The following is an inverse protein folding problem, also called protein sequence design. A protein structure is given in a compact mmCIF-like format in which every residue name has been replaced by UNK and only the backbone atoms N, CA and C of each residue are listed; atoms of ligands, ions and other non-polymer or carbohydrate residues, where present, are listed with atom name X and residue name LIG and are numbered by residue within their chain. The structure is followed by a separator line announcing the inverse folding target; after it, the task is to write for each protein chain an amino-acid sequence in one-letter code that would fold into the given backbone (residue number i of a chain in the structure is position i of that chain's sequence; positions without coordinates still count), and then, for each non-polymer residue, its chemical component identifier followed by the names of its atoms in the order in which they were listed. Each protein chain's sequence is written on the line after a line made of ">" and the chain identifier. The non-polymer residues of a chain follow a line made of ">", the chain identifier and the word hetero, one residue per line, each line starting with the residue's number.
data_IF_224284600098
#
_entry.id   IF_224284600098
#
_cell.length_a   1.000
_cell.length_b   1.000
_cell.length_c   1.000
_cell.angle_alpha   90.00
_cell.angle_beta   90.00
_cell.angle_gamma   90.00
#
_symmetry.space_group_name_H-M   'P 1'
#
loop_
_entity.id
_entity.type
_entity.pdbx_description
1 polymer ?
#
# COMPACT_ATOMS: atom_id res chain seq x y z
N UNK A 1 75.47 8.68 -33.04
CA UNK A 1 74.63 7.44 -32.57
C UNK A 1 74.12 8.49 -31.33
N UNK A 2 72.76 8.64 -32.13
CA UNK A 2 71.87 9.40 -31.29
C UNK A 2 70.77 8.37 -31.02
N UNK A 3 70.21 8.08 -30.01
CA UNK A 3 68.79 7.45 -29.61
C UNK A 3 67.63 8.42 -29.29
N UNK A 4 66.57 8.59 -30.69
CA UNK A 4 65.65 8.67 -30.04
C UNK A 4 64.82 8.04 -29.39
N UNK A 5 64.33 8.64 -28.16
CA UNK A 5 63.45 7.90 -26.84
C UNK A 5 61.77 8.76 -27.77
N UNK A 6 60.78 8.03 -27.77
CA UNK A 6 59.75 7.89 -28.56
C UNK A 6 58.96 8.23 -26.92
N UNK A 7 58.00 9.05 -26.79
CA UNK A 7 57.30 9.57 -26.08
C UNK A 7 55.79 8.93 -26.22
N UNK A 8 55.27 7.74 -24.99
CA UNK A 8 54.06 7.13 -25.63
C UNK A 8 52.94 8.33 -25.04
N UNK A 9 51.94 9.11 -25.88
CA UNK A 9 51.02 9.58 -25.40
C UNK A 9 50.09 8.50 -24.36
N UNK A 10 49.42 9.35 -23.47
CA UNK A 10 48.37 8.20 -22.47
C UNK A 10 47.02 8.00 -23.29
N UNK A 11 46.30 6.94 -23.50
CA UNK A 11 45.00 7.07 -23.71
C UNK A 11 44.02 7.57 -23.14
N UNK A 12 43.49 8.52 -24.02
CA UNK A 12 42.38 8.67 -23.05
C UNK A 12 40.94 8.17 -23.01
N UNK A 13 40.88 7.57 -21.89
CA UNK A 13 39.82 6.94 -21.26
C UNK A 13 38.46 7.62 -21.84
N UNK A 14 37.66 7.51 -22.27
CA UNK A 14 36.53 7.76 -22.87
C UNK A 14 35.43 7.78 -21.86
N UNK A 15 35.22 8.60 -20.90
CA UNK A 15 33.56 8.89 -20.15
C UNK A 15 33.00 9.63 -20.50
N UNK A 16 31.89 8.97 -21.36
CA UNK A 16 30.47 9.57 -21.61
C UNK A 16 29.68 8.70 -21.83
N UNK A 17 29.02 7.53 -21.36
CA UNK A 17 28.05 6.52 -21.48
C UNK A 17 27.06 6.96 -20.36
N UNK A 18 26.54 8.43 -20.51
CA UNK A 18 25.26 8.72 -20.01
C UNK A 18 24.78 8.01 -20.66
N UNK A 19 23.45 7.16 -20.00
CA UNK A 19 22.74 6.40 -20.98
C UNK A 19 21.45 7.71 -20.91
N UNK A 20 21.26 8.70 -22.21
CA UNK A 20 20.29 9.28 -22.41
C UNK A 20 18.79 8.17 -22.38
N UNK A 21 18.31 7.84 -21.27
CA UNK A 21 16.81 7.31 -21.34
C UNK A 21 15.46 8.12 -22.26
N UNK A 22 15.13 6.79 -23.37
CA UNK A 22 14.53 7.37 -24.25
C UNK A 22 12.97 8.19 -23.70
N UNK A 23 12.27 9.25 -24.49
CA UNK A 23 11.15 9.42 -23.55
C UNK A 23 9.90 8.51 -23.36
N UNK A 24 9.88 7.58 -23.87
CA UNK A 24 9.13 6.79 -23.73
C UNK A 24 9.53 6.00 -22.10
N UNK A 25 10.97 5.81 -22.04
CA UNK A 25 11.31 5.49 -21.05
C UNK A 25 10.57 5.79 -19.55
N UNK A 26 10.96 7.59 -19.96
CA UNK A 26 10.90 8.20 -19.20
C UNK A 26 9.89 8.11 -18.65
N UNK A 27 8.32 8.67 -19.63
CA UNK A 27 7.17 8.70 -19.21
C UNK A 27 6.57 7.01 -18.83
N UNK A 28 7.18 5.85 -19.12
CA UNK A 28 6.61 4.92 -18.49
C UNK A 28 7.42 4.87 -16.75
N UNK A 29 8.12 5.60 -16.39
CA UNK A 29 8.86 5.46 -15.10
C UNK A 29 7.97 6.71 -14.54
N UNK A 30 7.81 7.47 -15.10
CA UNK A 30 6.74 8.66 -14.39
C UNK A 30 5.28 8.04 -14.33
N UNK A 31 5.05 7.45 -14.98
CA UNK A 31 3.45 6.70 -14.76
C UNK A 31 3.98 5.43 -13.73
N UNK A 32 4.74 4.86 -13.60
CA UNK A 32 5.09 3.98 -12.47
C UNK A 32 5.24 4.73 -11.14
N UNK A 33 6.17 5.81 -11.26
CA UNK A 33 6.03 6.86 -9.81
C UNK A 33 4.85 6.98 -9.18
N UNK A 34 3.60 7.43 -9.68
CA UNK A 34 2.22 7.72 -9.55
C UNK A 34 1.18 6.04 -9.10
N UNK A 35 1.77 4.85 -10.02
CA UNK A 35 0.83 4.25 -9.88
C UNK A 35 1.01 3.68 -8.44
N UNK A 36 -0.05 2.65 -7.81
CA UNK A 36 0.17 2.61 -6.57
C UNK A 36 -0.50 1.00 -6.47
N UNK A 37 0.26 0.44 -5.43
CA UNK A 37 -0.17 -1.19 -5.49
C UNK A 37 -0.76 -0.87 -4.44
N UNK A 38 -1.45 -1.70 -4.03
CA UNK A 38 -2.26 -1.96 -2.63
C UNK A 38 -2.74 -3.07 -1.68
N UNK A 39 -2.22 -2.94 -0.50
CA UNK A 39 -1.94 -4.14 0.37
C UNK A 39 -3.36 -3.63 1.40
N UNK A 40 -4.15 -4.86 1.35
CA UNK A 40 -5.40 -5.17 2.23
C UNK A 40 -5.30 -6.19 3.05
N UNK A 41 -4.74 -5.52 4.58
CA UNK A 41 -5.23 -6.21 5.51
C UNK A 41 -6.28 -7.27 6.14
N UNK A 42 -6.36 -8.27 5.94
CA UNK A 42 -7.28 -9.33 6.15
C UNK A 42 -7.18 -10.46 7.07
N UNK A 43 -6.00 -10.22 8.26
CA UNK A 43 -5.58 -10.87 9.38
C UNK A 43 -6.20 -10.16 10.65
N UNK A 44 -6.17 -11.23 11.42
CA UNK A 44 -6.68 -10.99 12.68
C UNK A 44 -7.44 -11.96 13.51
N UNK A 45 -7.52 -12.31 14.94
CA UNK A 45 -8.16 -13.18 15.48
C UNK A 45 -9.71 -12.85 15.47
N UNK A 46 -10.56 -12.34 14.89
CA UNK A 46 -11.36 -11.98 14.92
C UNK A 46 -12.39 -11.94 16.71
N UNK A 47 -11.71 -11.66 17.28
CA UNK A 47 -12.49 -12.08 19.27
C UNK A 47 -13.94 -11.52 19.44
N UNK A 48 -14.13 -10.39 18.22
CA UNK A 48 -15.10 -9.45 18.77
C UNK A 48 -16.49 -10.17 17.85
N UNK A 49 -16.04 -11.23 17.07
CA UNK A 49 -16.98 -11.34 15.93
C UNK A 49 -17.03 -12.98 16.32
N UNK A 50 -17.06 -13.09 17.62
CA UNK A 50 -16.98 -14.87 17.90
C UNK A 50 -15.77 -15.63 17.31
N UNK A 51 -15.02 -15.26 16.96
CA UNK A 51 -13.54 -16.11 16.40
C UNK A 51 -14.19 -16.24 14.79
N UNK A 52 -15.51 -15.26 14.04
CA UNK A 52 -15.55 -15.71 12.45
C UNK A 52 -14.46 -14.74 11.73
N UNK A 53 -13.73 -15.31 10.94
CA UNK A 53 -12.91 -14.69 9.90
C UNK A 53 -13.39 -13.33 9.43
N UNK A 54 -12.91 -12.12 9.97
CA UNK A 54 -13.26 -10.84 9.65
C UNK A 54 -13.34 -10.93 7.90
N UNK A 55 -12.60 -10.81 7.22
CA UNK A 55 -12.73 -11.20 5.23
C UNK A 55 -13.90 -12.17 5.33
N UNK A 56 -14.07 -12.78 6.15
CA UNK A 56 -15.27 -13.85 5.45
C UNK A 56 -16.75 -13.55 5.85
N UNK A 57 -16.72 -12.21 6.70
CA UNK A 57 -18.22 -11.92 7.32
C UNK A 57 -19.29 -11.32 5.92
N UNK A 58 -20.31 -11.95 6.05
CA UNK A 58 -20.88 -11.60 4.41
C UNK A 58 -21.74 -10.18 5.03
N UNK A 59 -21.96 -9.05 4.55
CA UNK A 59 -22.83 -7.90 5.06
C UNK A 59 -23.35 -7.21 3.52
N UNK A 60 -24.64 -6.75 2.79
CA UNK A 60 -25.16 -6.29 1.94
C UNK A 60 -24.47 -7.40 0.60
N UNK A 61 -24.81 -9.03 0.91
CA UNK A 61 -24.59 -9.80 -0.29
C UNK A 61 -23.08 -10.06 -0.38
N UNK A 62 -21.93 -9.72 0.25
CA UNK A 62 -20.57 -9.97 -0.15
C UNK A 62 -20.18 -10.21 1.01
N UNK A 63 -18.64 -10.72 1.05
CA UNK A 63 -17.55 -10.26 1.73
C UNK A 63 -17.39 -9.16 2.30
N UNK A 64 -16.83 -8.73 3.14
CA UNK A 64 -16.58 -7.39 4.06
C UNK A 64 -15.19 -7.72 2.92
N UNK A 65 -14.67 -8.26 2.43
CA UNK A 65 -13.22 -8.48 1.48
C UNK A 65 -13.76 -7.82 0.11
N UNK A 66 -14.52 -9.20 -0.25
CA UNK A 66 -14.81 -8.45 -1.27
C UNK A 66 -15.38 -6.87 -2.13
N UNK A 67 -16.46 -6.24 -0.31
CA UNK A 67 -16.05 -5.00 -0.92
C UNK A 67 -15.21 -4.04 -1.33
N UNK A 68 -14.21 -4.68 -0.26
CA UNK A 68 -12.86 -3.82 -0.55
C UNK A 68 -12.43 -3.63 -2.09
N UNK A 69 -12.16 -5.29 -2.43
CA UNK A 69 -11.77 -5.71 -3.94
C UNK A 69 -12.37 -5.02 -5.32
N UNK A 70 -13.76 -5.27 -5.26
CA UNK A 70 -14.60 -4.76 -6.17
C UNK A 70 -14.74 -2.85 -6.30
N UNK A 71 -14.72 -2.03 -4.95
CA UNK A 71 -14.14 -0.94 -5.16
C UNK A 71 -12.60 -0.44 -5.38
N UNK A 72 -11.89 -1.52 -5.14
CA UNK A 72 -10.64 -1.21 -6.05
C UNK A 72 -10.60 -1.12 -7.30
N UNK A 73 -11.15 -2.27 -7.69
CA UNK A 73 -11.44 -2.81 -9.73
C UNK A 73 -11.86 -1.75 -10.14
N UNK A 74 -13.61 -1.09 -9.42
CA UNK A 74 -14.55 0.16 -9.84
C UNK A 74 -13.25 1.62 -9.91
N UNK A 75 -12.12 1.88 -9.06
CA UNK A 75 -11.69 3.33 -8.95
C UNK A 75 -10.79 2.59 -10.13
N UNK A 76 -9.81 1.64 -10.88
CA UNK A 76 -9.42 1.31 -11.79
C UNK A 76 -10.16 1.52 -13.15
N UNK A 77 -11.00 0.94 -12.98
CA UNK A 77 -12.35 1.26 -13.99
C UNK A 77 -12.30 2.87 -14.28
N UNK A 78 -12.44 3.74 -13.22
CA UNK A 78 -12.63 4.80 -13.30
C UNK A 78 -11.13 5.75 -13.74
N UNK A 79 -10.12 5.23 -13.71
CA UNK A 79 -8.71 5.79 -14.49
C UNK A 79 -7.73 5.98 -13.24
N UNK A 80 -8.21 5.91 -11.82
CA UNK A 80 -7.12 5.80 -10.82
C UNK A 80 -6.37 4.59 -10.97
N UNK A 81 -4.61 5.22 -11.09
CA UNK A 81 -3.56 4.47 -11.58
C UNK A 81 -3.05 3.23 -10.48
N UNK A 82 -3.69 2.30 -10.25
CA UNK A 82 -3.96 1.41 -9.53
C UNK A 82 -3.14 0.30 -10.15
N UNK A 83 -1.69 -0.56 -9.18
CA UNK A 83 -1.36 -1.62 -9.91
C UNK A 83 -1.84 -2.93 -9.23
N UNK A 84 -1.01 -3.70 -8.72
CA UNK A 84 -1.25 -5.31 -8.08
C UNK A 84 -2.40 -5.09 -6.72
N UNK A 85 -2.84 -5.78 -6.35
CA UNK A 85 -3.24 -6.00 -4.83
C UNK A 85 -2.68 -6.78 -4.47
N UNK A 86 -2.58 -6.62 -2.95
CA UNK A 86 -2.04 -7.46 -1.91
C UNK A 86 -2.82 -8.09 -0.95
N UNK A 87 -3.26 -9.15 -0.40
CA UNK A 87 -4.16 -9.47 0.31
C UNK A 87 -3.27 -10.25 1.39
N UNK A 88 -3.19 -9.54 2.72
CA UNK A 88 -2.55 -9.81 3.92
C UNK A 88 -3.83 -10.92 4.73
N UNK A 89 -3.89 -11.95 4.54
CA UNK A 89 -4.46 -13.36 4.79
C UNK A 89 -4.11 -14.59 5.21
N UNK A 90 -4.42 -15.25 6.20
CA UNK A 90 -4.13 -16.73 6.40
C UNK A 90 -4.73 -17.88 4.77
N UNK A 91 -4.38 -18.85 4.49
CA UNK A 91 -4.31 -19.49 3.18
C UNK A 91 -5.73 -20.21 3.34
N UNK A 92 -6.52 -19.72 4.51
CA UNK A 92 -7.16 -20.13 4.26
C UNK A 92 -8.81 -19.03 3.55
N UNK A 93 -8.70 -18.21 3.96
CA UNK A 93 -9.26 -17.24 2.74
C UNK A 93 -9.08 -16.90 1.80
N UNK A 94 -10.32 -17.35 0.95
CA UNK A 94 -10.10 -17.36 -0.64
C UNK A 94 -10.23 -16.37 -1.18
N UNK A 95 -8.99 -16.05 -1.86
CA UNK A 95 -9.02 -15.07 -2.65
C UNK A 95 -9.30 -14.85 -4.44
N UNK A 96 -9.67 -14.49 -5.27
CA UNK A 96 -9.81 -14.10 -6.58
C UNK A 96 -8.56 -14.08 -7.09
N UNK A 97 -8.94 -14.84 -8.43
CA UNK A 97 -7.51 -14.71 -9.41
C UNK A 97 -6.93 -13.49 -9.59
N UNK A 98 -5.94 -13.44 -9.72
CA UNK A 98 -4.89 -11.95 -9.83
C UNK A 98 -5.03 -11.49 -8.55
N UNK A 99 -5.23 -11.86 -7.54
CA UNK A 99 -4.76 -11.00 -6.27
C UNK A 99 -3.60 -11.78 -5.64
N UNK A 100 -3.18 -10.99 -5.18
CA UNK A 100 -1.80 -11.78 -4.53
C UNK A 100 -1.87 -11.59 -3.30
N UNK A 101 -1.07 -13.03 -2.47
CA UNK A 101 -1.50 -13.52 -1.06
C UNK A 101 0.37 -12.94 -0.67
N UNK A 102 -0.47 -12.33 1.05
CA UNK A 102 0.85 -12.47 1.82
C UNK A 102 0.30 -12.78 3.44
N UNK A 103 1.68 -13.45 3.71
CA UNK A 103 1.20 -13.28 5.42
C UNK A 103 2.71 -13.49 5.86
N UNK A 104 2.88 -12.72 7.28
CA UNK A 104 4.13 -12.49 7.91
C UNK A 104 4.69 -13.89 8.44
N UNK A 105 5.75 -14.02 8.76
CA UNK A 105 6.20 -15.47 9.60
C UNK A 105 7.13 -14.95 10.15
N UNK A 106 6.82 -15.58 11.50
CA UNK A 106 5.75 -16.17 11.96
C UNK A 106 4.30 -15.36 11.59
N UNK A 107 3.37 -15.95 11.62
CA UNK A 107 2.12 -15.40 11.77
C UNK A 107 1.38 -14.55 13.15
N UNK A 108 0.65 -13.57 13.05
CA UNK A 108 0.30 -12.86 14.15
C UNK A 108 1.69 -11.45 14.92
N UNK A 109 2.15 -11.13 13.81
CA UNK A 109 2.97 -9.86 14.08
C UNK A 109 2.56 -8.50 14.26
N UNK A 110 1.17 -8.53 13.91
CA UNK A 110 0.39 -7.29 14.39
C UNK A 110 0.53 -6.68 12.47
N UNK A 111 -0.39 -5.81 12.38
CA UNK A 111 -0.40 -5.34 11.34
C UNK A 111 0.84 -4.49 10.41
N UNK A 112 1.81 -3.95 11.63
CA UNK A 112 3.08 -3.70 11.33
C UNK A 112 3.88 -4.63 10.33
N UNK A 113 3.71 -6.22 11.04
CA UNK A 113 4.62 -6.76 10.48
C UNK A 113 3.93 -7.61 8.89
N UNK A 114 2.88 -7.23 8.86
CA UNK A 114 1.55 -7.93 7.59
C UNK A 114 1.89 -6.28 6.98
N UNK A 115 2.27 -5.29 6.72
CA UNK A 115 2.29 -4.36 5.69
C UNK A 115 3.74 -4.65 4.71
N UNK A 116 5.00 -5.54 5.81
CA UNK A 116 6.29 -5.61 5.02
C UNK A 116 5.88 -6.78 5.01
N UNK A 117 5.39 -7.96 4.85
CA UNK A 117 5.02 -9.00 4.22
C UNK A 117 4.21 -9.15 2.65
N UNK A 118 3.20 -7.84 2.94
CA UNK A 118 2.87 -7.26 1.45
C UNK A 118 3.86 -6.72 0.68
N UNK A 119 4.55 -5.72 0.80
CA UNK A 119 5.43 -5.04 0.09
C UNK A 119 6.53 -5.70 0.00
N UNK A 120 7.27 -6.82 0.60
CA UNK A 120 7.58 -8.04 -0.28
C UNK A 120 7.03 -8.81 -1.03
N UNK A 121 6.17 -8.99 -1.46
CA UNK A 121 5.60 -10.16 -2.07
C UNK A 121 5.35 -9.12 -3.50
N UNK A 122 4.58 -7.83 -2.83
CA UNK A 122 5.13 -6.22 -4.55
C UNK A 122 6.06 -6.42 -5.04
N UNK A 123 7.07 -6.26 -3.97
CA UNK A 123 7.93 -5.75 -4.68
C UNK A 123 8.72 -7.13 -5.87
N UNK A 124 8.70 -8.10 -5.92
CA UNK A 124 9.07 -9.38 -6.79
C UNK A 124 8.75 -9.48 -7.77
N UNK A 125 8.08 -8.23 -8.53
CA UNK A 125 7.52 -8.18 -10.03
C UNK A 125 8.13 -6.80 -10.49
N UNK A 126 8.47 -6.73 -11.56
CA UNK A 126 9.00 -5.13 -12.24
C UNK A 126 7.68 -4.92 -13.16
N UNK A 127 6.79 -3.95 -13.47
CA UNK A 127 7.61 -2.63 -12.85
C UNK A 127 7.20 -2.26 -11.51
N UNK A 128 7.63 -1.80 -10.40
CA UNK A 128 7.18 -1.71 -8.77
C UNK A 128 7.14 -0.45 -8.93
N UNK A 129 5.58 -0.30 -8.42
CA UNK A 129 4.55 0.87 -8.44
C UNK A 129 5.55 1.56 -7.13
N UNK A 130 5.33 3.28 -7.51
CA UNK A 130 6.15 4.07 -6.44
C UNK A 130 5.18 4.43 -5.33
N UNK A 131 3.82 4.25 -5.10
CA UNK A 131 3.29 4.23 -4.23
C UNK A 131 2.81 2.94 -3.40
N UNK A 132 2.20 2.70 -2.32
CA UNK A 132 1.78 1.69 -1.58
C UNK A 132 0.37 2.16 -0.67
N UNK A 133 -0.76 1.52 -0.90
CA UNK A 133 -1.89 1.98 -0.44
C UNK A 133 -1.80 1.12 0.30
N UNK A 134 -2.82 1.36 1.56
CA UNK A 134 -3.01 0.57 3.22
C UNK A 134 -4.33 0.43 2.93
N UNK A 135 -4.62 -0.55 3.38
CA UNK A 135 -6.48 -0.79 3.15
C UNK A 135 -7.02 -2.00 4.48
N UNK A 136 -7.95 -1.86 5.00
CA UNK A 136 -8.45 -3.15 6.43
C UNK A 136 -9.65 -3.68 5.59
N UNK A 137 -9.61 -4.76 5.73
CA UNK A 137 -11.03 -5.49 4.88
C UNK A 137 -12.38 -5.38 6.17
N UNK A 138 -12.34 -4.70 7.56
CA UNK A 138 -13.19 -4.74 8.43
C UNK A 138 -13.49 -3.16 7.94
N UNK A 139 -13.08 -2.48 6.86
CA UNK A 139 -13.31 -1.02 6.33
C UNK A 139 -13.66 -1.27 5.10
N UNK A 140 -15.55 -1.66 4.48
CA UNK A 140 -15.71 -2.33 3.62
C UNK A 140 -15.67 -1.30 2.23
N UNK A 141 -15.77 0.12 2.73
CA UNK A 141 -15.66 1.39 1.72
C UNK A 141 -14.89 2.72 1.79
N UNK A 142 -13.26 1.65 2.57
CA UNK A 142 -12.49 2.41 2.84
C UNK A 142 -11.24 2.70 1.31
N UNK A 143 -11.60 2.12 0.27
CA UNK A 143 -10.89 2.13 -1.10
C UNK A 143 -11.82 3.56 -1.70
N UNK A 144 -13.04 4.36 -0.49
CA UNK A 144 -13.45 5.31 -1.67
C UNK A 144 -12.57 6.63 -1.33
N UNK A 145 -11.45 6.43 0.01
CA UNK A 145 -11.12 7.57 0.38
C UNK A 145 -9.44 7.62 -0.67
N UNK A 146 -9.09 6.63 -1.55
CA UNK A 146 -7.72 6.30 -2.48
C UNK A 146 -7.62 7.73 -3.28
N UNK A 147 -8.73 7.97 -4.16
CA UNK A 147 -8.22 9.13 -4.88
C UNK A 147 -8.40 10.51 -4.48
N UNK A 148 -8.47 10.79 -2.99
CA UNK A 148 -8.75 12.21 -2.67
C UNK A 148 -6.94 12.37 -1.93
N UNK A 149 -6.83 10.93 -1.62
CA UNK A 149 -5.32 10.38 -1.06
C UNK A 149 -4.08 10.53 -2.16
N UNK A 150 -4.51 9.91 -3.61
CA UNK A 150 -3.69 9.67 -4.71
C UNK A 150 -3.53 11.62 -4.92
N UNK A 151 -4.17 12.37 -5.03
CA UNK A 151 -4.34 13.38 -5.50
C UNK A 151 -3.56 14.06 -4.31
N UNK A 152 -3.38 14.27 -3.60
CA UNK A 152 -3.04 14.85 -2.41
C UNK A 152 -1.11 14.80 -2.14
N UNK A 153 -1.01 13.22 -2.65
CA UNK A 153 0.20 13.13 -2.36
C UNK A 153 0.95 12.88 -3.50
N UNK A 154 0.41 12.88 -4.61
CA UNK A 154 1.01 13.43 -6.03
C UNK A 154 1.15 14.60 -6.26
N UNK A 155 0.13 15.32 -5.79
CA UNK A 155 0.88 17.55 -5.82
C UNK A 155 1.75 17.94 -4.56
N UNK A 156 1.86 16.86 -3.79
CA UNK A 156 2.93 16.99 -2.85
C UNK A 156 3.84 16.70 -3.18
N UNK A 157 4.30 16.07 -4.35
CA UNK A 157 5.57 15.54 -4.90
C UNK A 157 6.58 14.81 -3.70
N UNK A 158 7.88 15.61 -3.65
CA UNK A 158 8.45 14.76 -2.34
C UNK A 158 8.68 15.08 -0.97
N UNK A 159 7.84 16.20 -0.86
CA UNK A 159 7.78 16.45 0.28
C UNK A 159 6.94 16.00 1.74
N UNK A 160 6.11 14.80 0.87
CA UNK A 160 5.64 13.94 2.33
C UNK A 160 5.42 12.67 1.53
N UNK A 161 5.98 11.54 2.64
CA UNK A 161 5.82 10.18 2.67
C UNK A 161 4.73 9.73 2.79
N UNK A 162 3.45 10.21 2.49
CA UNK A 162 1.87 9.57 2.51
C UNK A 162 0.79 10.73 2.59
N UNK A 163 -0.04 10.02 2.46
CA UNK A 163 -1.58 10.93 2.72
C UNK A 163 -2.21 10.01 3.40
N UNK A 164 -3.12 10.19 4.30
CA UNK A 164 -3.93 9.26 5.29
C UNK A 164 -5.13 9.77 5.69
N UNK A 165 -6.35 8.85 5.63
CA UNK A 165 -7.73 9.24 5.93
C UNK A 165 -7.39 9.86 7.52
N UNK A 166 -8.83 10.67 7.69
CA UNK A 166 -8.68 11.87 8.82
C UNK A 166 -10.22 11.70 8.72
N UNK A 167 -10.81 11.20 10.15
CA UNK A 167 -12.45 11.14 10.60
C UNK A 167 -12.95 11.76 11.31
N UNK A 168 -11.89 13.14 11.72
CA UNK A 168 -12.09 14.19 12.20
C UNK A 168 -11.53 14.55 13.67
N UNK A 169 -11.22 13.19 14.08
CA UNK A 169 -10.41 13.74 15.63
C UNK A 169 -9.14 12.58 15.33
N UNK A 170 -9.10 11.75 14.60
CA UNK A 170 -7.38 10.98 14.09
C UNK A 170 -7.26 10.76 13.03
N UNK A 171 -6.10 10.57 12.80
CA UNK A 171 -5.38 9.87 11.43
C UNK A 171 -5.11 8.41 11.52
N UNK A 172 -6.35 8.11 10.21
CA UNK A 172 -6.15 6.71 9.63
C UNK A 172 -4.68 5.96 9.03
N UNK A 173 -3.83 5.95 10.13
CA UNK A 173 -2.96 5.27 9.21
C UNK A 173 -3.15 4.32 8.67
N UNK A 174 -3.70 3.24 8.72
CA UNK A 174 -4.07 2.22 7.60
C UNK A 174 -5.21 2.19 6.94
N UNK A 175 -5.70 3.37 6.69
CA UNK A 175 -6.10 4.13 5.57
C UNK A 175 -5.69 4.87 4.88
N UNK A 176 -4.36 4.76 4.28
CA UNK A 176 -3.59 5.81 3.61
C UNK A 176 -2.61 5.34 2.50
N UNK A 177 -2.25 6.32 2.10
CA UNK A 177 -1.25 5.99 0.72
C UNK A 177 0.49 6.73 0.52
N UNK A 178 1.21 5.87 0.72
CA UNK A 178 2.34 6.05 1.08
C UNK A 178 3.10 5.65 -0.12
N UNK A 179 4.47 7.17 -0.12
CA UNK A 179 5.21 6.29 -0.79
C UNK A 179 6.24 5.26 -0.69
N UNK A 180 6.22 4.30 -1.27
CA UNK A 180 6.58 2.90 -1.32
C UNK A 180 8.16 2.74 -0.26
N UNK A 181 9.26 3.84 -1.13
CA UNK A 181 10.05 3.39 0.09
C UNK A 181 10.49 3.52 1.41
N UNK A 182 9.50 4.60 1.66
CA UNK A 182 9.53 5.43 2.83
C UNK A 182 8.77 4.46 3.94
N UNK A 183 7.73 4.32 3.26
CA UNK A 183 6.65 3.15 3.88
C UNK A 183 7.72 1.46 4.29
N UNK A 184 8.62 1.30 3.09
CA UNK A 184 9.06 -0.17 3.63
C UNK A 184 9.97 0.11 4.46
N UNK A 185 10.90 1.30 4.63
CA UNK A 185 11.89 1.70 5.53
C UNK A 185 11.30 2.20 6.86
N UNK A 186 9.96 2.53 7.01
CA UNK A 186 9.36 2.77 8.38
C UNK A 186 8.60 1.71 9.01
N UNK A 187 8.04 0.12 8.02
CA UNK A 187 7.73 -0.97 8.12
C UNK A 187 9.33 -1.86 8.62
N UNK A 188 9.89 -2.15 8.23
CA UNK A 188 11.21 -2.38 8.22
C UNK A 188 12.35 -1.95 8.34
N UNK A 189 12.89 -1.66 9.20
CA UNK A 189 13.93 0.00 9.00
C UNK A 189 15.30 -1.84 9.09
N UNK A 190 16.24 -0.92 8.17
CA UNK A 190 17.36 -2.42 8.15
C UNK A 190 17.00 -3.60 7.06
N UNK A 191 16.00 -3.34 6.47
CA UNK A 191 14.94 -5.05 5.91
C UNK A 191 14.67 -5.72 6.99
N UNK A 192 14.48 -5.18 8.25
CA UNK A 192 14.11 -6.54 9.44
C UNK A 192 12.62 -5.92 9.50
N UNK A 193 11.52 -6.96 9.63
CA UNK A 193 10.23 -6.56 9.55
C UNK A 193 10.12 -6.46 11.30
N UNK A 194 9.43 -4.85 11.11
CA UNK A 194 9.07 -5.21 13.02
C UNK A 194 7.66 -5.47 13.19
N UNK A 195 7.97 -6.07 14.95
CA UNK A 195 6.83 -6.83 14.94
C UNK A 195 6.00 -6.58 16.36
N UNK A 196 4.83 -6.89 16.61
CA UNK A 196 4.16 -6.06 17.82
C UNK A 196 4.27 -4.86 18.07
N UNK A 197 4.73 -3.90 16.87
CA UNK A 197 4.54 -2.70 16.75
C UNK A 197 3.24 -2.06 16.70
N UNK A 198 2.70 -0.98 17.90
CA UNK A 198 1.91 -0.27 17.52
C UNK A 198 1.98 0.36 15.91
N UNK A 199 1.10 0.84 14.90
CA UNK A 199 1.41 1.18 14.25
C UNK A 199 1.51 2.96 14.33
N UNK A 200 0.67 3.56 14.33
CA UNK A 200 1.42 5.24 15.22
C UNK A 200 2.73 4.97 15.74
N UNK A 201 3.63 3.87 15.83
CA UNK A 201 4.95 4.42 16.74
C UNK A 201 5.73 3.88 14.92
N UNK A 202 5.24 3.01 13.99
CA UNK A 202 6.10 2.70 13.12
C UNK A 202 5.97 3.91 11.86
N UNK A 203 4.70 4.00 11.52
CA UNK A 203 4.13 5.10 10.37
C UNK A 203 4.09 6.66 11.29
N UNK A 204 3.87 6.75 12.17
CA UNK A 204 3.33 8.00 13.05
C UNK A 204 4.84 8.71 12.83
N UNK A 205 6.08 8.21 12.41
CA UNK A 205 7.44 9.02 11.70
C UNK A 205 7.49 9.53 10.06
N UNK A 206 6.61 9.17 9.88
CA UNK A 206 6.60 9.70 7.81
C UNK A 206 6.26 11.15 8.30
N UNK A 207 6.34 12.21 7.37
CA UNK A 207 5.61 13.08 7.06
C UNK A 207 4.07 12.41 6.02
N UNK A 208 3.30 13.00 6.78
CA UNK A 208 1.83 12.55 6.15
C UNK A 208 1.07 13.61 5.91
N UNK A 209 0.04 13.85 5.13
CA UNK A 209 -0.79 15.02 5.16
C UNK A 209 -2.41 14.00 5.53
N UNK A 210 -2.96 14.78 6.81
CA UNK A 210 -4.50 13.80 6.91
C UNK A 210 -5.35 14.44 5.70
N UNK A 211 -5.93 13.97 5.44
CA UNK A 211 -7.02 14.38 4.40
C UNK A 211 -8.60 14.14 4.71
N UNK A 212 -9.40 15.20 5.46
CA UNK A 212 -10.75 14.79 5.56
C UNK A 212 -11.47 13.71 4.54
N UNK A 213 -12.09 12.84 5.41
CA UNK A 213 -12.87 11.63 4.47
C UNK A 213 -13.73 11.42 5.58
N UNK A 214 -14.84 11.13 4.20
CA UNK A 214 -16.34 10.39 5.16
C UNK A 214 -16.30 9.46 5.87
N UNK A 215 -17.58 9.45 7.04
CA UNK A 215 -17.59 8.95 7.83
C UNK A 215 -17.52 7.18 8.02
N UNK A 216 -18.19 6.65 6.29
CA UNK A 216 -18.35 5.62 6.13
C UNK A 216 -16.91 5.00 5.57
N UNK A 217 -16.33 5.55 4.91
CA UNK A 217 -15.23 5.48 4.16
C UNK A 217 -13.88 5.03 5.54
N UNK A 218 -13.94 5.52 6.50
CA UNK A 218 -13.68 5.07 7.81
C UNK A 218 -14.07 4.32 9.11
N UNK A 219 -15.16 3.75 8.63
CA UNK A 219 -16.32 3.15 9.55
C UNK A 219 -15.63 1.67 9.03
N UNK A 220 -15.08 0.91 10.39
CA UNK A 220 -14.64 -0.29 10.66
C UNK A 220 -16.13 -1.17 11.51
N UNK A 221 -16.48 -2.33 10.52
CA UNK A 221 -16.98 -3.32 11.44
C UNK A 221 -16.80 -4.55 12.51
N UNK A 222 -16.15 -4.04 13.46
CA UNK A 222 -15.92 -4.97 14.61
C UNK A 222 -16.67 -5.81 15.15
N UNK A 223 -17.89 -5.43 15.08
CA UNK A 223 -18.51 -6.27 16.36
C UNK A 223 -19.80 -6.87 15.11
N UNK A 224 -20.22 -7.58 15.42
CA UNK A 224 -21.98 -8.32 14.80
C UNK A 224 -23.00 -7.02 14.99
N UNK A 225 -23.43 -6.22 15.60
CA UNK A 225 -24.28 -5.01 15.92
C UNK A 225 -23.90 -4.30 14.98
N UNK A 226 -21.96 -3.63 14.35
CA UNK A 226 -22.14 -2.32 13.25
C UNK A 226 -22.05 -3.40 11.68
N UNK A 227 -22.16 -4.89 11.84
CA UNK A 227 -22.15 -5.54 10.54
C UNK A 227 -23.64 -5.26 10.04
N UNK A 228 -24.54 -6.01 11.51
CA UNK A 228 -26.16 -5.58 11.40
C UNK A 228 -26.54 -4.58 11.09
N UNK A 229 -25.91 -3.12 11.62
CA UNK A 229 -26.59 -1.52 11.05
C UNK A 229 -26.25 -1.56 9.46
N UNK A 230 -24.78 -2.12 9.74
CA UNK A 230 -24.24 -1.70 8.30
C UNK A 230 -24.92 -2.32 6.92
N UNK A 231 -25.29 -3.55 7.10
CA UNK A 231 -26.30 -4.51 6.29
C UNK A 231 -27.27 -3.84 6.05
N UNK A 232 -28.61 -3.65 6.90
CA UNK A 232 -29.63 -2.53 7.14
C UNK A 232 -29.98 -1.38 6.41
N UNK A 233 -28.44 -0.55 6.24
CA UNK A 233 -28.35 0.39 5.71
C UNK A 233 -28.96 1.90 6.93
N UNK A 234 -28.87 0.94 8.18
CA UNK A 234 -29.02 2.41 9.08
C UNK A 234 -27.57 3.11 9.65
N UNK A 235 -27.86 4.30 9.15
CA UNK A 235 -26.64 5.56 9.39
C UNK A 235 -27.17 5.70 10.85
N UNK A 236 -26.19 5.28 11.94
CA UNK A 236 -26.33 5.57 13.18
C UNK A 236 -25.79 7.30 13.11
#
# INVERSE_FOLDING_TARGET
>A
MTAVTAVTRPEQTDRTAVSTMDAAEVAIAADAADAADVIVLAGGTGRRLDGASKPDVVARGLRLLDHVLAGLEQLREQGLPLGRVCVVAPPEVALPCGVLRALEDPPLGGPVAGIAAGLDVLGRSDPVAGLAGILTCDAPLSWRALPALHRALVQAGPELDGACAHDGEHTQYLLGLYRRRALATAVAPGGVPLRDTAVRRALGTLRVRAIPTTRDAVRDLDTWAEVRAWDSGRSE
#
